data_IF_562160709279
#
_entry.id   IF_562160709279
#
_cell.length_a   1.000
_cell.length_b   1.000
_cell.length_c   1.000
_cell.angle_alpha   90.00
_cell.angle_beta   90.00
_cell.angle_gamma   90.00
#
_symmetry.space_group_name_H-M   'P 1'
#
loop_
_entity.id
_entity.type
_entity.pdbx_description
1 polymer ?
#
# COMPACT_ATOMS: atom_id res chain seq x y z
N UNK A 1 5.43 3.12 -0.50
CA UNK A 1 4.46 3.41 -0.85
C UNK A 1 4.67 4.51 -1.03
N UNK A 2 5.46 6.08 -0.35
CA UNK A 2 5.08 7.23 -1.05
C UNK A 2 6.49 7.58 -2.08
N UNK A 3 7.12 6.69 -2.07
CA UNK A 3 8.05 6.70 -3.60
C UNK A 3 7.43 5.76 -4.54
N UNK A 4 6.55 5.36 -4.03
CA UNK A 4 5.47 5.00 -5.67
C UNK A 4 4.71 6.21 -5.94
N UNK A 5 4.89 6.93 -5.59
CA UNK A 5 3.66 8.31 -5.63
C UNK A 5 2.13 8.32 -4.74
N UNK A 6 2.24 7.45 -3.90
CA UNK A 6 0.66 7.34 -3.49
C UNK A 6 1.00 8.57 -1.92
N UNK A 7 -0.22 8.61 -1.74
CA UNK A 7 -1.03 10.49 -1.34
C UNK A 7 -1.20 9.55 0.00
N UNK A 8 -1.24 10.40 1.68
CA UNK A 8 -1.72 9.75 2.86
C UNK A 8 -0.61 9.63 3.20
N UNK A 9 -1.16 8.33 4.65
CA UNK A 9 -2.40 7.69 4.76
C UNK A 9 -3.85 8.76 5.25
N UNK A 10 -4.25 8.46 4.58
CA UNK A 10 -5.68 9.46 5.34
C UNK A 10 -6.55 8.33 5.99
N UNK A 11 -6.68 8.56 7.31
CA UNK A 11 -7.75 8.11 8.19
C UNK A 11 -9.13 7.81 7.43
N UNK A 12 -8.88 6.46 7.60
CA UNK A 12 -11.07 6.06 7.29
C UNK A 12 -11.52 5.33 8.64
N UNK A 13 -12.38 4.79 8.40
CA UNK A 13 -13.52 4.43 10.18
C UNK A 13 -12.78 3.26 10.64
N UNK A 14 -11.98 2.31 9.35
CA UNK A 14 -11.44 1.09 9.75
C UNK A 14 -10.00 1.06 9.75
N UNK A 15 -9.62 1.56 8.60
CA UNK A 15 -8.05 1.24 8.34
C UNK A 15 -7.90 2.71 7.74
N UNK A 16 -6.44 3.28 7.95
CA UNK A 16 -6.17 3.99 7.29
C UNK A 16 -5.67 3.74 5.16
N UNK A 17 -5.82 4.41 4.84
CA UNK A 17 -5.30 3.63 3.70
C UNK A 17 -4.70 5.45 2.52
N UNK A 18 -4.08 4.97 1.77
CA UNK A 18 -3.20 5.59 0.35
C UNK A 18 -3.97 5.68 -0.79
N UNK A 19 -3.74 6.64 -2.06
CA UNK A 19 -4.29 7.17 -3.31
C UNK A 19 -3.38 7.47 -4.07
N UNK A 20 -3.16 6.80 -5.02
CA UNK A 20 -2.37 7.18 -6.34
C UNK A 20 -3.17 7.13 -7.74
N UNK A 21 -3.80 8.97 -8.20
CA UNK A 21 -5.07 8.08 -9.52
C UNK A 21 -6.16 8.07 -8.67
N UNK A 22 -6.48 7.00 -9.62
CA UNK A 22 -7.53 6.05 -9.38
C UNK A 22 -7.69 4.79 -8.28
N UNK A 23 -5.56 4.34 -8.41
CA UNK A 23 -5.37 3.33 -7.17
C UNK A 23 -5.58 3.45 -5.70
N UNK A 24 -6.30 3.01 -4.96
CA UNK A 24 -6.80 3.27 -3.41
C UNK A 24 -6.11 2.18 -2.20
N UNK A 25 -5.14 1.81 -1.76
CA UNK A 25 -4.23 1.04 -1.07
C UNK A 25 -5.05 1.16 0.47
N UNK A 26 -5.24 0.22 1.12
CA UNK A 26 -5.52 -0.05 2.32
C UNK A 26 -4.47 -0.45 3.41
N UNK A 27 -3.63 0.90 4.15
CA UNK A 27 -2.69 0.28 5.44
C UNK A 27 -3.20 -0.52 6.55
N UNK A 28 -2.47 -2.01 6.21
CA UNK A 28 -3.00 -2.19 7.90
C UNK A 28 -2.63 -2.06 8.90
N UNK A 29 -3.35 -1.99 10.31
CA UNK A 29 -3.23 -0.87 11.10
C UNK A 29 -1.85 -1.39 11.72
N UNK A 30 -1.07 -0.71 12.26
CA UNK A 30 0.02 -0.39 12.89
C UNK A 30 0.22 -1.12 14.36
N UNK A 31 0.01 -2.61 14.44
CA UNK A 31 0.63 -3.42 15.13
C UNK A 31 2.18 -3.62 14.31
N UNK A 32 3.12 -3.23 14.71
CA UNK A 32 4.18 -3.52 14.88
C UNK A 32 4.91 -4.32 14.00
N UNK A 33 4.59 -5.41 13.55
CA UNK A 33 4.93 -6.63 13.00
C UNK A 33 4.70 -6.61 11.35
N UNK A 34 6.03 -7.59 10.93
CA UNK A 34 6.15 -7.76 9.40
C UNK A 34 4.77 -8.11 9.08
N UNK A 35 4.24 -7.57 7.53
CA UNK A 35 3.25 -7.57 6.88
C UNK A 35 3.91 -8.96 5.96
N UNK A 36 2.50 -10.55 7.02
CA UNK A 36 2.93 -11.37 5.76
C UNK A 36 3.02 -11.12 4.23
N UNK A 37 3.52 -11.97 3.29
CA UNK A 37 3.88 -12.01 1.99
C UNK A 37 2.38 -12.06 1.26
N UNK A 38 1.57 -12.45 1.88
CA UNK A 38 0.21 -12.48 0.83
C UNK A 38 -0.26 -11.43 1.67
N UNK A 39 0.01 -10.92 2.56
CA UNK A 39 -0.68 -9.27 2.57
C UNK A 39 -0.41 -8.42 1.79
N UNK A 40 0.90 -8.31 2.01
CA UNK A 40 2.21 -7.26 0.88
C UNK A 40 1.28 -7.55 -0.53
N UNK A 41 1.00 -8.71 -1.55
CA UNK A 41 1.11 -9.06 -2.29
C UNK A 41 -0.71 -8.61 -2.99
N UNK A 42 -1.49 -8.49 -1.88
CA UNK A 42 -2.78 -8.39 -1.81
C UNK A 42 -3.20 -6.35 -2.50
N UNK A 43 -1.75 -6.37 -1.14
CA UNK A 43 -2.03 -4.39 -1.32
C UNK A 43 -1.37 -4.09 -2.89
N UNK A 44 -0.53 -4.62 -3.15
CA UNK A 44 0.28 -3.90 -4.38
C UNK A 44 -0.53 -4.24 -5.56
N UNK A 45 -1.06 -5.52 -5.64
CA UNK A 45 -2.33 -5.55 -6.55
C UNK A 45 -4.01 -4.84 -6.68
N UNK A 46 -4.32 -4.22 -5.19
CA UNK A 46 -4.94 -3.41 -5.22
C UNK A 46 -4.42 -1.88 -5.45
N UNK A 47 -3.22 -1.66 -5.83
CA UNK A 47 -2.49 -0.83 -5.87
C UNK A 47 -2.02 -0.38 -7.22
N UNK A 48 -2.53 -1.81 -7.78
CA UNK A 48 -2.11 -1.62 -9.47
C UNK A 48 -0.50 -1.33 -9.57
N UNK A 49 0.08 -1.99 -8.55
CA UNK A 49 1.93 -2.14 -8.74
C UNK A 49 2.31 -3.35 -9.17
N UNK A 50 2.92 -3.11 -9.95
CA UNK A 50 3.59 -4.24 -10.23
C UNK A 50 4.80 -4.84 -9.41
N UNK A 51 5.35 -6.50 -9.50
CA UNK A 51 6.48 -6.44 -8.51
C UNK A 51 7.48 -5.16 -9.18
N UNK A 52 7.56 -5.83 -10.31
CA UNK A 52 8.93 -4.73 -11.03
C UNK A 52 9.03 -3.32 -10.57
N UNK A 53 7.79 -2.60 -10.56
CA UNK A 53 7.61 -1.60 -10.04
C UNK A 53 8.30 -1.15 -8.41
N UNK A 54 7.48 -1.84 -7.32
CA UNK A 54 7.57 -2.45 -6.59
C UNK A 54 9.26 -2.06 -5.93
N UNK A 55 10.48 -3.34 -6.76
CA UNK A 55 11.15 -3.39 -6.65
C UNK A 55 11.92 -2.39 -6.94
N UNK A 56 11.92 -1.30 -8.27
CA UNK A 56 12.06 -0.18 -8.71
C UNK A 56 12.11 1.19 -7.35
N UNK A 57 11.71 0.82 -6.12
CA UNK A 57 11.67 1.86 -5.32
C UNK A 57 13.05 1.62 -4.57
N UNK A 58 13.94 0.71 -5.01
CA UNK A 58 15.28 0.58 -4.51
C UNK A 58 15.87 2.09 -4.25
#
# INVERSE_FOLDING_TARGET
MKSLGFSGPYAGPDHAFMVRGFARIRIPNPHKQEIGISLLVEILREGGISREEWLSTN
#
